data_IF_988088902260
#
_entry.id   IF_988088902260
#
_cell.length_a   1.000
_cell.length_b   1.000
_cell.length_c   1.000
_cell.angle_alpha   90.00
_cell.angle_beta   90.00
_cell.angle_gamma   90.00
#
_symmetry.space_group_name_H-M   'P 1'
#
loop_
_entity.id
_entity.type
_entity.pdbx_description
1 polymer ?
#
# COMPACT_ATOMS: atom_id res chain seq x y z
N UNK A 1 -0.58 -9.54 19.06
CA UNK A 1 -2.11 -9.37 19.21
C UNK A 1 -2.44 -8.64 17.33
N UNK A 2 -3.32 -9.00 16.40
CA UNK A 2 -3.78 -7.93 15.33
C UNK A 2 -3.83 -6.57 16.29
N UNK A 3 -3.32 -5.02 15.02
CA UNK A 3 -3.60 -4.21 15.12
C UNK A 3 -5.03 -3.86 15.06
N UNK A 4 -5.78 -2.99 16.26
CA UNK A 4 -6.89 -2.23 16.25
C UNK A 4 -7.06 -0.86 15.40
N UNK A 5 -8.80 -0.84 15.42
CA UNK A 5 -8.74 0.04 14.37
C UNK A 5 -7.96 1.74 15.15
N UNK A 6 -8.03 1.73 16.49
CA UNK A 6 -7.65 2.79 17.28
C UNK A 6 -6.00 3.13 16.85
N UNK A 7 -5.47 2.02 16.64
CA UNK A 7 -3.99 2.27 16.43
C UNK A 7 -3.66 2.36 14.95
N UNK A 8 -4.34 2.68 14.00
CA UNK A 8 -4.50 2.90 12.85
C UNK A 8 -3.52 4.09 12.39
N UNK A 9 -4.15 5.28 13.39
CA UNK A 9 -3.27 6.10 13.12
C UNK A 9 -1.76 6.51 13.09
N UNK A 10 -0.54 5.75 14.33
CA UNK A 10 0.33 5.54 14.46
C UNK A 10 0.82 4.70 12.98
N UNK A 11 0.05 3.88 12.19
CA UNK A 11 1.29 3.41 11.12
C UNK A 11 0.47 3.68 10.13
N UNK A 12 -0.05 4.53 9.82
CA UNK A 12 -0.68 5.55 8.78
C UNK A 12 -0.32 6.93 8.61
N UNK A 13 0.69 7.74 9.61
CA UNK A 13 1.52 8.54 9.59
C UNK A 13 1.94 9.54 8.13
N UNK A 14 2.26 8.96 6.93
CA UNK A 14 2.37 8.95 6.41
C UNK A 14 0.88 9.52 5.04
N UNK A 15 0.31 8.83 5.19
CA UNK A 15 -0.90 8.92 4.43
C UNK A 15 -1.74 10.17 5.38
N UNK A 16 -2.04 10.18 6.77
CA UNK A 16 -2.79 11.24 7.16
C UNK A 16 -2.06 12.39 6.74
N UNK A 17 -0.83 12.90 6.83
CA UNK A 17 0.37 13.93 6.79
C UNK A 17 -0.36 14.39 5.18
N UNK A 18 0.08 13.46 4.60
CA UNK A 18 -0.11 14.04 2.67
C UNK A 18 -1.55 14.13 2.67
N UNK A 19 -3.07 13.45 3.02
CA UNK A 19 -3.92 13.61 3.29
C UNK A 19 -4.49 15.43 3.96
N UNK A 20 -3.80 15.97 5.12
CA UNK A 20 -3.39 17.68 5.32
C UNK A 20 -3.19 18.25 4.32
N UNK A 21 -1.52 18.12 4.48
CA UNK A 21 -0.69 18.71 3.62
C UNK A 21 -0.41 19.01 2.11
N UNK A 22 -0.88 17.70 1.31
CA UNK A 22 -0.82 17.48 -0.19
C UNK A 22 0.50 16.98 -0.32
N UNK A 23 1.48 16.81 0.68
CA UNK A 23 2.65 16.79 0.35
C UNK A 23 3.47 15.53 1.40
N UNK A 24 4.15 14.59 1.36
CA UNK A 24 4.62 13.57 2.19
C UNK A 24 5.58 13.95 3.29
N UNK A 25 6.50 15.47 3.06
CA UNK A 25 7.22 15.88 3.85
C UNK A 25 7.48 17.65 3.53
N UNK A 26 7.86 18.40 4.75
CA UNK A 26 8.56 19.50 3.81
C UNK A 26 10.16 19.70 4.01
N UNK A 27 10.61 18.52 3.83
CA UNK A 27 11.82 18.62 3.55
C UNK A 27 12.12 18.54 2.05
N UNK A 28 12.82 19.77 1.85
CA UNK A 28 13.62 20.27 0.22
C UNK A 28 14.13 18.83 -0.24
N UNK A 29 14.04 18.83 -1.37
CA UNK A 29 14.48 17.43 -2.30
C UNK A 29 16.35 17.45 -2.63
N UNK A 30 16.88 16.55 -1.96
CA UNK A 30 18.35 17.25 -1.66
C UNK A 30 19.12 15.19 -2.14
N UNK A 31 20.18 15.60 -3.08
CA UNK A 31 20.77 14.75 -3.55
C UNK A 31 21.82 13.71 -2.86
N UNK A 32 22.10 15.04 -1.35
CA UNK A 32 23.34 14.03 -0.64
C UNK A 32 22.80 13.26 0.12
N UNK A 33 23.67 12.22 0.40
CA UNK A 33 23.22 11.29 1.25
C UNK A 33 23.19 11.01 2.77
N UNK A 34 23.43 12.00 3.02
CA UNK A 34 23.57 12.78 4.89
C UNK A 34 22.58 13.77 4.91
N UNK A 35 21.82 14.06 4.01
CA UNK A 35 20.69 15.00 3.97
C UNK A 35 19.72 14.56 4.81
N UNK A 36 18.31 15.13 5.31
CA UNK A 36 17.58 14.78 6.52
C UNK A 36 16.30 14.69 5.49
N UNK A 37 16.47 14.78 4.09
CA UNK A 37 15.18 14.48 3.31
C UNK A 37 15.60 12.48 2.43
N UNK A 38 17.42 12.31 2.51
CA UNK A 38 17.50 11.16 1.85
C UNK A 38 17.24 10.49 3.51
N UNK A 39 17.45 10.61 4.49
CA UNK A 39 17.10 9.84 6.09
C UNK A 39 15.83 9.85 5.83
N UNK A 40 14.71 10.73 5.88
CA UNK A 40 13.49 10.44 5.46
C UNK A 40 13.04 9.50 4.85
N UNK A 41 13.09 9.48 3.46
CA UNK A 41 13.18 8.97 2.24
C UNK A 41 13.82 7.05 2.44
N UNK A 42 15.16 6.96 2.71
CA UNK A 42 15.56 5.77 3.84
C UNK A 42 14.73 5.01 4.57
N UNK A 43 14.21 6.09 5.59
CA UNK A 43 13.23 5.16 6.60
C UNK A 43 11.77 4.78 6.39
N UNK A 44 11.11 5.35 5.36
CA UNK A 44 10.11 5.11 4.73
C UNK A 44 10.50 4.12 3.64
N UNK A 45 11.59 3.93 2.91
CA UNK A 45 11.76 2.80 1.98
C UNK A 45 11.84 1.85 2.93
N UNK A 46 12.70 1.77 4.09
CA UNK A 46 12.78 0.47 5.00
C UNK A 46 11.72 0.09 5.66
N UNK A 47 10.84 0.71 5.79
CA UNK A 47 8.97 0.37 6.45
C UNK A 47 8.35 -0.09 5.53
N UNK A 48 8.37 -0.15 4.05
CA UNK A 48 8.03 -0.25 3.00
C UNK A 48 8.39 -1.65 2.61
N UNK A 49 9.64 -1.89 3.10
CA UNK A 49 10.67 -3.37 2.92
C UNK A 49 9.53 -4.01 3.94
N UNK A 50 10.41 -3.88 5.14
CA UNK A 50 10.68 -4.61 6.24
C UNK A 50 9.40 -4.54 7.13
N UNK A 51 8.28 -3.91 6.65
CA UNK A 51 7.70 -3.35 7.87
C UNK A 51 7.56 -2.50 9.21
N UNK A 52 6.99 -1.98 9.97
CA UNK A 52 6.87 -1.77 11.01
C UNK A 52 6.21 -2.67 12.32
N UNK A 53 7.40 -2.43 13.12
CA UNK A 53 7.56 -2.88 14.40
C UNK A 53 6.98 -1.23 15.46
N UNK A 54 6.29 -2.05 16.09
CA UNK A 54 5.98 -1.06 17.82
C UNK A 54 7.11 -2.04 19.07
N UNK A 55 7.89 -1.36 19.18
CA UNK A 55 8.34 -2.32 20.28
C UNK A 55 8.19 -2.28 21.63
N UNK A 56 6.94 -1.88 22.01
CA UNK A 56 6.42 -1.21 23.23
C UNK A 56 5.57 -2.98 23.53
N UNK A 57 4.89 -3.03 22.56
CA UNK A 57 4.09 -4.18 22.27
C UNK A 57 4.08 -5.09 21.52
N UNK A 58 5.22 -5.17 20.99
CA UNK A 58 5.34 -6.45 19.10
C UNK A 58 4.43 -6.30 18.19
N UNK A 59 3.76 -5.35 18.26
CA UNK A 59 2.90 -4.70 17.33
C UNK A 59 3.74 -4.70 15.88
N UNK A 60 3.71 -5.47 14.58
CA UNK A 60 3.98 -5.91 13.44
C UNK A 60 3.19 -5.37 12.07
N UNK A 61 3.06 -4.51 11.46
CA UNK A 61 2.93 -4.07 10.15
C UNK A 61 3.40 -4.35 9.36
N UNK A 62 3.46 -5.47 8.34
CA UNK A 62 3.93 -6.08 7.22
C UNK A 62 4.11 -4.95 6.14
N UNK A 63 5.24 -5.00 5.37
CA UNK A 63 5.68 -3.83 4.59
C UNK A 63 5.10 -3.41 3.36
N UNK A 64 4.08 -4.58 3.10
CA UNK A 64 3.10 -4.57 1.91
C UNK A 64 1.95 -3.94 2.19
N UNK A 65 1.62 -4.39 3.69
CA UNK A 65 0.19 -3.75 4.08
C UNK A 65 0.71 -1.87 4.55
N UNK A 66 1.83 -1.61 5.28
CA UNK A 66 1.98 -0.16 5.09
C UNK A 66 2.51 0.81 4.14
N UNK A 67 3.35 -0.31 3.02
CA UNK A 67 2.67 0.49 1.46
C UNK A 67 1.50 0.44 1.46
N UNK A 68 0.46 -0.20 1.18
CA UNK A 68 -1.00 -0.32 0.70
C UNK A 68 -1.61 1.19 1.28
N UNK A 69 -1.62 1.09 2.90
CA UNK A 69 -1.95 2.05 3.91
C UNK A 69 -1.76 3.74 3.28
N UNK A 70 -0.46 3.96 3.12
CA UNK A 70 0.38 4.89 3.42
C UNK A 70 1.10 5.59 1.55
N UNK A 71 1.07 4.33 0.72
CA UNK A 71 1.76 4.83 -0.97
C UNK A 71 0.87 4.81 -1.84
N UNK A 72 -0.85 3.94 -1.36
CA UNK A 72 -1.77 3.26 -3.00
C UNK A 72 -2.85 4.11 -2.40
N UNK A 73 -3.04 5.41 -3.53
CA UNK A 73 -4.28 6.38 -3.36
C UNK A 73 -4.89 5.34 -4.47
N UNK A 74 -6.74 5.08 -4.03
CA UNK A 74 -7.73 4.78 -4.35
C UNK A 74 -8.92 5.69 -3.88
N UNK A 75 -10.02 4.95 -4.85
CA UNK A 75 -10.79 5.57 -4.70
C UNK A 75 -12.16 4.91 -3.57
N UNK A 76 -12.38 6.17 -2.89
CA UNK A 76 -13.22 5.75 -1.67
C UNK A 76 -14.57 6.01 -1.19
N UNK A 77 -15.39 5.73 -0.85
CA UNK A 77 -16.58 5.98 -0.48
C UNK A 77 -16.20 7.30 0.61
N UNK A 78 -16.95 8.56 0.26
CA UNK A 78 -17.09 9.60 1.59
C UNK A 78 -18.29 9.40 1.69
N UNK A 79 -19.34 9.12 3.16
CA UNK A 79 -20.37 9.95 3.35
C UNK A 79 -20.37 11.20 3.91
N UNK A 80 -21.33 12.19 3.42
CA UNK A 80 -21.22 13.26 4.22
C UNK A 80 -22.40 13.37 4.97
N UNK A 81 -22.17 14.08 6.23
CA UNK A 81 -23.12 14.02 7.25
C UNK A 81 -24.81 14.38 6.77
N UNK A 82 -25.75 13.49 6.92
CA UNK A 82 -27.26 14.18 6.16
C UNK A 82 -27.33 13.55 4.79
N UNK A 83 -26.35 12.91 4.27
CA UNK A 83 -26.54 12.53 2.58
C UNK A 83 -26.69 10.85 3.07
N UNK A 84 -27.30 10.72 1.86
CA UNK A 84 -27.55 9.01 1.89
C UNK A 84 -27.02 8.30 0.94
N UNK A 85 -25.96 9.43 0.03
CA UNK A 85 -25.28 8.23 -0.94
C UNK A 85 -23.94 9.01 -0.67
N UNK A 86 -23.13 7.98 -1.11
CA UNK A 86 -21.68 8.47 -0.82
C UNK A 86 -21.23 9.26 -2.34
N UNK A 87 -20.05 9.88 -1.61
CA UNK A 87 -19.05 10.73 -2.88
C UNK A 87 -18.10 9.72 -2.85
N UNK A 88 -17.86 9.78 -4.24
CA UNK A 88 -16.67 8.87 -4.55
C UNK A 88 -15.74 9.64 -4.49
N UNK A 89 -14.27 9.76 -3.30
CA UNK A 89 -13.22 10.25 -3.68
C UNK A 89 -12.30 9.49 -3.57
N UNK A 90 -10.81 10.31 -3.97
CA UNK A 90 -9.78 9.66 -4.23
C UNK A 90 -9.16 10.28 -2.93
N UNK A 91 -8.13 8.88 -2.18
CA UNK A 91 -8.12 8.93 -1.31
C UNK A 91 -7.05 7.61 -0.65
N UNK A 92 -6.77 7.28 0.58
CA UNK A 92 -5.64 6.76 0.95
C UNK A 92 -7.31 5.30 2.01
N UNK A 93 -6.69 4.20 1.41
CA UNK A 93 -7.63 2.67 2.40
C UNK A 93 -7.58 3.16 3.92
N UNK A 94 -9.02 2.47 4.03
CA UNK A 94 -8.89 2.45 5.83
C UNK A 94 -8.27 0.93 6.16
N UNK A 95 -7.90 0.99 7.28
CA UNK A 95 -7.52 -0.19 7.81
C UNK A 95 -8.64 -0.76 8.28
N UNK A 96 -8.58 -2.28 8.57
CA UNK A 96 -8.94 -3.21 8.79
C UNK A 96 -8.95 -4.35 9.66
N UNK A 97 -9.14 -5.11 10.29
CA UNK A 97 -8.44 -6.33 10.60
C UNK A 97 -8.01 -7.63 9.97
N UNK A 98 -9.03 -7.40 8.46
CA UNK A 98 -8.89 -8.67 7.63
C UNK A 98 -7.86 -7.99 6.54
N UNK A 99 -7.40 -7.40 6.58
CA UNK A 99 -6.45 -6.49 5.46
C UNK A 99 -4.95 -7.11 6.29
N UNK A 100 -4.60 -6.81 7.54
CA UNK A 100 -3.98 -6.74 8.00
C UNK A 100 -3.23 -8.51 7.87
N UNK A 101 -4.25 -9.30 8.21
CA UNK A 101 -4.23 -10.60 8.37
C UNK A 101 -4.33 -10.92 6.73
N UNK A 102 -4.80 -10.33 5.75
CA UNK A 102 -3.75 -10.89 4.69
C UNK A 102 -2.51 -10.51 4.01
N UNK A 103 -2.05 -9.69 4.70
CA UNK A 103 -0.75 -9.04 4.07
C UNK A 103 0.33 -9.77 4.96
N UNK A 104 -0.19 -10.45 6.18
CA UNK A 104 0.59 -11.19 7.56
C UNK A 104 0.80 -12.62 6.55
N UNK A 105 -0.44 -13.05 5.92
CA UNK A 105 -0.47 -14.42 5.62
C UNK A 105 0.30 -14.55 3.92
N UNK A 106 0.56 -13.47 3.27
CA UNK A 106 1.01 -13.26 2.08
C UNK A 106 2.69 -13.20 2.08
N UNK A 107 2.66 -12.35 3.33
CA UNK A 107 4.10 -12.28 3.87
C UNK A 107 4.67 -13.51 4.26
N UNK A 108 3.72 -14.12 4.73
CA UNK A 108 4.74 -15.61 5.35
C UNK A 108 4.68 -16.35 4.37
N UNK A 109 3.74 -16.49 3.29
CA UNK A 109 3.93 -17.44 2.57
C UNK A 109 4.68 -16.99 1.09
N UNK A 110 5.44 -15.94 1.03
CA UNK A 110 6.31 -15.72 0.36
C UNK A 110 7.93 -15.76 1.16
N UNK A 111 7.56 -15.33 2.48
CA UNK A 111 8.79 -16.03 3.19
C UNK A 111 9.14 -17.32 3.21
N UNK A 112 8.29 -18.24 3.28
CA UNK A 112 8.52 -19.73 2.95
C UNK A 112 8.72 -20.33 1.29
N UNK A 113 8.66 -19.54 0.63
CA UNK A 113 8.34 -20.05 -0.55
C UNK A 113 6.91 -20.80 -1.09
N UNK A 114 6.00 -20.42 -0.27
CA UNK A 114 4.77 -21.03 -0.74
C UNK A 114 3.78 -20.42 -1.90
N UNK A 115 2.92 -20.65 -2.72
CA UNK A 115 1.75 -19.72 -2.96
C UNK A 115 0.75 -19.42 -2.16
N UNK A 116 0.27 -18.65 -2.59
CA UNK A 116 -1.31 -18.33 -1.65
C UNK A 116 -2.32 -18.12 -2.49
N UNK A 117 -3.36 -18.37 -2.01
CA UNK A 117 -4.87 -18.57 -2.61
C UNK A 117 -6.01 -17.51 -1.88
N UNK A 118 -6.28 -16.51 -2.14
CA UNK A 118 -6.91 -15.35 -1.33
C UNK A 118 -8.52 -15.99 -2.23
N UNK A 119 -9.56 -16.16 -0.95
CA UNK A 119 -10.93 -16.07 -1.62
C UNK A 119 -10.98 -15.11 -0.78
N UNK A 120 -12.03 -13.76 -1.23
CA UNK A 120 -12.61 -12.84 -0.41
C UNK A 120 -13.79 -12.40 -1.16
N UNK A 121 -15.07 -11.61 -0.27
CA UNK A 121 -16.04 -11.33 -1.32
C UNK A 121 -15.94 -10.35 -1.85
N UNK A 122 -16.56 -10.05 -2.67
CA UNK A 122 -16.70 -8.94 -3.69
C UNK A 122 -16.83 -7.31 -2.79
N UNK A 123 -15.98 -6.35 -2.61
CA UNK A 123 -15.89 -5.42 -1.87
C UNK A 123 -14.59 -5.06 -0.75
N UNK A 124 -13.76 -6.35 -0.78
CA UNK A 124 -12.74 -6.30 -0.12
C UNK A 124 -11.48 -5.88 -0.26
N UNK A 125 -11.43 -4.54 -1.20
CA UNK A 125 -10.08 -3.91 -2.14
C UNK A 125 -9.04 -4.95 -2.45
N UNK A 126 -9.51 -6.53 -2.58
CA UNK A 126 -8.78 -7.94 -3.56
C UNK A 126 -7.81 -6.53 -4.73
N UNK A 127 -8.47 -5.71 -5.70
CA UNK A 127 -7.84 -6.24 -6.82
C UNK A 127 -7.12 -4.57 -6.59
N UNK A 128 -7.37 -3.83 -5.64
CA UNK A 128 -6.32 -2.41 -5.19
C UNK A 128 -4.93 -2.96 -4.93
N UNK A 129 -5.83 -4.15 -4.03
CA UNK A 129 -4.54 -4.71 -2.65
C UNK A 129 -3.62 -5.31 -3.85
N UNK A 130 -3.75 -5.99 -4.69
CA UNK A 130 -3.24 -6.83 -5.75
C UNK A 130 -2.25 -5.43 -6.83
N UNK A 131 -3.05 -4.50 -7.08
CA UNK A 131 -2.07 -3.21 -7.59
C UNK A 131 -1.10 -2.68 -6.49
N UNK A 132 -1.07 -2.95 -5.18
CA UNK A 132 -0.54 -2.36 -4.10
C UNK A 132 0.60 -3.25 -4.13
N UNK A 133 0.28 -4.77 -4.26
CA UNK A 133 1.87 -5.78 -4.32
C UNK A 133 2.62 -5.62 -5.30
N UNK A 134 2.03 -5.24 -7.11
CA UNK A 134 2.56 -5.29 -8.33
C UNK A 134 3.46 -3.83 -8.09
N UNK A 135 2.73 -2.38 -7.46
CA UNK A 135 3.75 -1.83 -7.50
C UNK A 135 4.74 -1.23 -6.47
N UNK A 136 4.81 -2.26 -5.21
CA UNK A 136 5.83 -2.58 -4.14
C UNK A 136 6.48 -3.16 -4.70
N UNK A 137 6.55 -4.22 -5.43
CA UNK A 137 7.61 -5.58 -6.29
C UNK A 137 7.98 -4.41 -7.41
N UNK A 138 7.78 -3.48 -7.99
CA UNK A 138 8.43 -2.62 -8.89
C UNK A 138 9.03 -1.68 -8.65
N UNK A 139 8.72 -0.83 -7.20
CA UNK A 139 9.22 0.46 -6.87
C UNK A 139 9.97 -0.05 -5.67
N UNK A 140 9.74 -0.67 -4.68
CA UNK A 140 10.43 -1.16 -3.63
C UNK A 140 11.68 -2.34 -4.11
N UNK A 141 10.98 -3.48 -4.61
CA UNK A 141 11.61 -4.64 -5.30
C UNK A 141 11.83 -5.59 -4.24
N UNK A 142 12.40 -6.48 -4.11
CA UNK A 142 12.49 -7.42 -3.27
C UNK A 142 14.29 -7.33 -2.63
N UNK A 143 14.60 -8.12 -1.64
CA UNK A 143 15.80 -7.96 -0.76
C UNK A 143 17.02 -8.24 -1.67
N UNK A 144 18.38 -6.94 -1.44
CA UNK A 144 19.60 -7.50 -2.22
C UNK A 144 20.06 -8.90 -2.24
N UNK A 145 19.80 -9.82 -1.39
CA UNK A 145 19.63 -10.96 -1.12
C UNK A 145 18.92 -12.04 -2.28
N UNK A 146 17.80 -11.78 -2.65
CA UNK A 146 17.24 -12.16 -3.97
C UNK A 146 17.53 -11.57 -4.92
N UNK A 147 18.49 -10.96 -5.62
CA UNK A 147 18.91 -10.53 -7.05
C UNK A 147 18.29 -11.09 -7.88
N UNK A 148 17.29 -11.98 -8.32
CA UNK A 148 16.09 -12.01 -9.12
C UNK A 148 15.35 -11.15 -8.97
N UNK A 149 15.49 -10.40 -10.52
CA UNK A 149 14.50 -10.05 -10.79
C UNK A 149 12.81 -10.67 -10.81
N UNK A 150 12.38 -9.84 -10.04
CA UNK A 150 10.46 -10.68 -9.72
C UNK A 150 9.60 -10.44 -10.97
N UNK A 151 9.16 -11.06 -11.39
CA UNK A 151 7.95 -11.10 -12.87
C UNK A 151 6.94 -11.28 -12.38
N UNK A 152 6.01 -10.39 -12.21
CA UNK A 152 4.58 -10.12 -12.00
C UNK A 152 4.06 -10.13 -12.88
N UNK A 153 3.35 -11.72 -12.88
CA UNK A 153 2.28 -12.17 -14.14
C UNK A 153 0.94 -11.61 -13.52
N UNK A 154 -0.01 -11.16 -14.55
CA UNK A 154 -1.35 -10.78 -14.28
C UNK A 154 -1.94 -11.65 -15.49
N UNK A 155 -2.94 -12.62 -14.62
CA UNK A 155 -3.68 -13.03 -15.75
C UNK A 155 -5.34 -13.10 -15.65
N UNK A 156 -6.42 -12.91 -15.95
CA UNK A 156 -7.81 -12.89 -15.98
C UNK A 156 -8.07 -13.63 -17.01
N UNK A 157 -9.71 -14.43 -16.74
CA UNK A 157 -10.47 -14.93 -17.48
C UNK A 157 -10.97 -13.88 -18.84
N UNK A 158 -10.78 -12.86 -18.91
CA UNK A 158 -11.37 -11.74 -19.80
C UNK A 158 -10.82 -10.87 -19.54
N UNK A 159 -10.14 -10.16 -21.08
CA UNK A 159 -8.95 -9.11 -20.96
C UNK A 159 -10.25 -7.75 -20.60
N UNK A 160 -11.33 -7.23 -20.09
CA UNK A 160 -11.83 -6.50 -19.67
C UNK A 160 -11.35 -6.44 -18.18
N UNK A 161 -11.34 -7.45 -17.72
CA UNK A 161 -10.96 -7.56 -15.95
C UNK A 161 -9.36 -7.06 -15.96
N UNK A 162 -8.88 -6.81 -17.17
CA UNK A 162 -7.41 -6.76 -16.86
C UNK A 162 -7.32 -5.18 -17.46
N UNK A 163 -7.72 -4.75 -18.48
CA UNK A 163 -8.04 -3.71 -19.22
C UNK A 163 -8.83 -2.68 -19.05
N UNK A 164 -10.38 -2.97 -18.48
CA UNK A 164 -11.20 -2.17 -18.25
C UNK A 164 -10.83 -0.96 -17.78
N UNK A 165 -11.07 0.04 -18.60
CA UNK A 165 -10.72 1.83 -17.85
C UNK A 165 -11.54 2.26 -16.55
N UNK A 166 -12.63 1.18 -16.25
CA UNK A 166 -13.28 1.92 -15.20
C UNK A 166 -12.69 0.79 -13.77
N UNK A 167 -12.41 -0.55 -14.32
CA UNK A 167 -12.75 -1.31 -13.17
C UNK A 167 -11.69 -2.25 -13.22
N UNK A 168 -10.80 -2.73 -14.36
CA UNK A 168 -9.90 -3.24 -14.42
C UNK A 168 -8.25 -3.33 -13.75
N UNK A 169 -7.72 -4.25 -13.27
CA UNK A 169 -6.79 -4.05 -12.27
C UNK A 169 -5.43 -3.45 -12.48
N UNK A 170 -5.25 -3.29 -14.18
CA UNK A 170 -4.28 -2.00 -14.60
C UNK A 170 -4.92 -0.55 -14.72
N UNK A 171 -5.95 -0.37 -14.58
CA UNK A 171 -6.67 0.94 -14.05
C UNK A 171 -6.50 1.57 -12.73
N UNK A 172 -6.01 0.49 -11.81
CA UNK A 172 -5.83 0.84 -10.46
C UNK A 172 -4.56 0.67 -10.18
N UNK A 173 -3.92 0.15 -11.07
CA UNK A 173 -1.73 -0.18 -11.00
C UNK A 173 -1.80 1.49 -11.30
N UNK A 174 -2.17 2.07 -12.43
CA UNK A 174 -1.18 3.24 -13.23
C UNK A 174 -1.85 4.11 -12.23
N UNK A 175 -2.64 4.68 -11.93
CA UNK A 175 -2.97 5.87 -10.96
C UNK A 175 -1.82 5.66 -9.68
N UNK A 176 -1.61 4.25 -9.45
CA UNK A 176 -0.69 4.52 -8.29
C UNK A 176 0.81 4.56 -8.83
N UNK A 177 1.30 4.58 -9.52
CA UNK A 177 2.61 4.58 -10.04
C UNK A 177 2.67 5.93 -10.76
N UNK A 178 1.65 6.84 -11.33
CA UNK A 178 1.07 8.24 -11.58
C UNK A 178 1.35 9.17 -10.23
N UNK A 179 0.31 8.59 -9.43
CA UNK A 179 0.48 9.53 -7.83
C UNK A 179 2.07 9.41 -7.49
N UNK A 180 2.66 8.08 -7.00
CA UNK A 180 4.24 7.84 -6.60
C UNK A 180 4.95 9.19 -7.40
N UNK A 181 5.14 8.72 -8.84
CA UNK A 181 6.13 9.86 -9.88
C UNK A 181 6.00 11.43 -9.42
N UNK A 182 4.82 11.69 -8.92
CA UNK A 182 4.67 13.13 -8.72
C UNK A 182 5.01 13.39 -7.29
N UNK A 183 4.42 12.32 -6.62
CA UNK A 183 4.98 13.36 -4.66
C UNK A 183 5.95 12.82 -4.25
N UNK A 184 6.36 11.77 -5.09
CA UNK A 184 8.18 11.04 -3.85
C UNK A 184 9.14 11.54 -4.67
#
# INVERSE_FOLDING_TARGET
>A
NPPTFEDADWFRQPALFFLKNGCYTFLRPNSNPNSEYRKYWDREIDRCYNGLLRETDGMYIPGYLYWFLNYCPMMINKYKEGQKKAIRTEGFAYFFEGIWWRYLYLKNARDKGHHAVELAKRGCAKSYGLAAIMSHNLIIGESEESKKRTITVLTAYQKEYLKDDKDGTLSKFVPILSFLSKNT
#
